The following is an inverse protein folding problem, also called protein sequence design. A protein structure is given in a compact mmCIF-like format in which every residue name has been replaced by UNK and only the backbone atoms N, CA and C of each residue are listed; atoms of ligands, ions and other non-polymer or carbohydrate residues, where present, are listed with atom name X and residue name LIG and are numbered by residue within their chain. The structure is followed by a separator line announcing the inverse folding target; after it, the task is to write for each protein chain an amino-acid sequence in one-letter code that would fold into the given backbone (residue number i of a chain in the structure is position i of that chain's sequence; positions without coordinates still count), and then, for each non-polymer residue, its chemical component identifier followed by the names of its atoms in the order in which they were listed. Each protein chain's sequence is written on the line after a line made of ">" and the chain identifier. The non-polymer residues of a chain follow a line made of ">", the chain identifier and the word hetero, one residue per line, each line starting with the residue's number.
data_IF_082107880792
#
_entry.id   IF_082107880792
#
_cell.length_a   1.000
_cell.length_b   1.000
_cell.length_c   1.000
_cell.angle_alpha   90.00
_cell.angle_beta   90.00
_cell.angle_gamma   90.00
#
_symmetry.space_group_name_H-M   'P 1'
#
loop_
_entity.id
_entity.type
_entity.pdbx_description
1 polymer ?
#
# COMPACT_ATOMS: atom_id res chain seq x y z
N UNK A 1 5.76 -31.94 21.82
CA UNK A 1 4.75 -30.49 20.84
C UNK A 1 5.70 -29.72 20.62
N UNK A 2 6.43 -29.41 19.30
CA UNK A 2 7.32 -28.33 19.62
C UNK A 2 6.43 -26.88 18.90
N UNK A 3 6.92 -26.43 20.34
CA UNK A 3 6.50 -24.59 20.38
C UNK A 3 7.55 -24.38 19.64
N UNK A 4 7.16 -23.84 18.19
CA UNK A 4 7.88 -23.09 17.49
C UNK A 4 7.41 -21.75 17.61
N UNK A 5 8.39 -20.33 18.12
CA UNK A 5 7.40 -19.61 18.63
C UNK A 5 7.32 -18.98 17.19
N UNK A 6 6.39 -18.31 16.79
CA UNK A 6 5.50 -17.40 15.75
C UNK A 6 6.89 -16.32 15.27
N UNK A 7 7.87 -17.03 14.23
CA UNK A 7 8.70 -15.97 13.91
C UNK A 7 8.38 -14.92 12.85
N UNK A 8 7.55 -13.68 13.67
CA UNK A 8 7.98 -12.33 12.98
C UNK A 8 8.87 -11.72 12.24
N UNK A 9 9.22 -12.44 10.70
CA UNK A 9 10.19 -11.89 10.16
C UNK A 9 9.26 -10.58 9.98
N UNK A 10 10.55 -9.63 10.19
CA UNK A 10 10.41 -8.35 9.79
C UNK A 10 10.40 -8.79 8.14
N UNK A 11 8.86 -8.71 7.41
CA UNK A 11 8.45 -8.51 5.90
C UNK A 11 8.85 -6.74 5.87
N UNK A 12 9.95 -6.86 4.57
CA UNK A 12 10.39 -5.61 4.33
C UNK A 12 9.37 -4.87 3.90
N UNK A 13 9.17 -3.59 4.00
CA UNK A 13 8.02 -2.45 4.17
C UNK A 13 8.20 -2.59 2.58
N UNK A 14 7.22 -2.30 1.53
CA UNK A 14 7.04 -1.14 0.25
C UNK A 14 7.36 -0.15 0.74
N UNK A 15 7.58 0.35 -0.65
CA UNK A 15 8.20 1.77 -0.60
C UNK A 15 7.29 3.09 -1.69
N UNK A 16 7.21 4.14 -0.69
CA UNK A 16 6.21 4.99 -1.24
C UNK A 16 7.25 6.05 -2.58
N UNK A 17 7.24 5.58 -4.59
CA UNK A 17 7.75 6.19 -4.92
C UNK A 17 7.13 7.47 -5.70
N UNK A 18 6.14 7.88 -5.22
CA UNK A 18 5.30 9.24 -5.73
C UNK A 18 4.13 9.56 -5.13
N UNK A 19 3.48 10.62 -4.78
CA UNK A 19 2.59 10.89 -3.97
C UNK A 19 2.00 11.00 -2.84
N UNK A 20 3.07 10.56 -2.14
CA UNK A 20 2.61 10.17 -0.33
C UNK A 20 2.75 11.59 0.08
N UNK A 21 3.16 12.70 -0.55
CA UNK A 21 3.10 14.56 0.11
C UNK A 21 4.49 13.78 0.90
N UNK A 22 4.74 15.30 1.52
CA UNK A 22 6.26 15.81 2.04
C UNK A 22 5.71 14.63 4.10
N UNK A 23 6.72 14.06 4.19
CA UNK A 23 6.53 13.16 5.33
C UNK A 23 5.35 12.02 5.24
N UNK A 24 5.02 11.66 4.09
CA UNK A 24 4.21 10.39 3.35
C UNK A 24 4.87 9.90 3.95
N UNK A 25 4.56 8.18 4.61
CA UNK A 25 5.09 7.22 5.70
C UNK A 25 4.36 6.14 5.25
N UNK A 26 4.65 4.70 5.27
CA UNK A 26 4.77 3.14 4.75
C UNK A 26 4.79 2.18 5.74
N UNK A 27 3.98 1.98 6.61
CA UNK A 27 3.90 0.94 7.63
C UNK A 27 3.38 -0.93 6.65
N UNK A 28 3.83 -1.43 7.24
CA UNK A 28 3.67 -3.24 6.87
C UNK A 28 4.62 -3.53 6.00
N UNK A 29 3.75 -4.92 5.19
CA UNK A 29 4.79 -5.53 4.86
C UNK A 29 3.93 -6.09 3.00
N UNK A 30 4.61 -6.05 2.14
CA UNK A 30 4.29 -6.21 0.53
C UNK A 30 2.98 -6.70 0.53
N UNK A 31 2.40 -8.01 1.14
CA UNK A 31 1.21 -8.41 1.45
C UNK A 31 0.18 -7.62 1.86
N UNK A 32 0.50 -6.49 3.41
CA UNK A 32 -0.84 -6.12 3.43
C UNK A 32 0.51 -4.76 4.14
N UNK A 33 -0.32 -3.62 3.78
CA UNK A 33 0.75 -2.16 4.31
C UNK A 33 -0.42 -1.31 4.04
N UNK A 34 0.00 0.19 5.23
CA UNK A 34 -0.53 1.05 5.18
C UNK A 34 0.33 2.58 4.67
N UNK A 35 -0.37 3.46 3.96
CA UNK A 35 0.31 4.74 3.52
C UNK A 35 -0.46 5.22 4.00
N UNK A 36 0.12 6.07 5.03
CA UNK A 36 0.05 7.83 5.66
C UNK A 36 0.56 8.74 4.87
N UNK A 37 -0.16 9.64 4.53
CA UNK A 37 -0.38 10.55 3.56
C UNK A 37 0.43 11.76 4.48
N UNK A 38 1.25 12.40 3.63
CA UNK A 38 1.86 14.18 4.78
C UNK A 38 1.10 15.26 4.21
N UNK A 39 1.98 16.13 4.05
CA UNK A 39 1.31 17.16 3.35
C UNK A 39 1.47 17.36 1.66
N UNK A 40 0.59 17.82 1.14
CA UNK A 40 0.71 17.81 -0.28
C UNK A 40 -0.54 17.46 -0.66
N UNK A 41 -1.24 17.75 -1.88
CA UNK A 41 -2.26 17.52 -3.03
C UNK A 41 -2.61 16.44 -4.21
N UNK A 42 -1.75 15.66 -3.72
CA UNK A 42 -1.47 14.30 -4.67
C UNK A 42 -3.18 13.65 -4.92
N UNK A 43 -3.39 12.83 -5.93
CA UNK A 43 -4.82 12.64 -5.87
C UNK A 43 -4.15 10.97 -6.37
N UNK A 44 -3.18 10.56 -6.82
CA UNK A 44 -2.55 9.12 -6.80
C UNK A 44 -1.11 8.83 -5.87
N UNK A 45 -1.24 7.74 -5.28
CA UNK A 45 -0.02 7.57 -4.83
C UNK A 45 0.67 6.05 -5.73
N UNK A 46 2.06 6.20 -5.76
CA UNK A 46 2.61 4.97 -6.54
C UNK A 46 3.59 4.38 -5.37
N UNK A 47 3.13 3.09 -4.94
CA UNK A 47 4.19 2.21 -4.16
C UNK A 47 5.18 1.14 -4.73
N UNK A 48 6.23 1.14 -4.64
CA UNK A 48 6.74 0.05 -4.94
C UNK A 48 6.70 -1.57 -3.79
N UNK A 49 6.13 -2.42 -4.45
CA UNK A 49 6.95 -3.55 -3.73
C UNK A 49 8.22 -4.03 -3.27
N UNK A 50 8.74 -4.06 -2.51
CA UNK A 50 10.01 -4.51 -1.80
C UNK A 50 10.78 -5.99 -2.88
N UNK A 51 9.48 -6.82 -2.72
CA UNK A 51 9.78 -8.08 -3.45
C UNK A 51 8.88 -8.19 -4.69
N UNK A 52 9.44 -8.43 -5.45
CA UNK A 52 8.11 -8.60 -7.24
C UNK A 52 7.67 -10.05 -7.10
N UNK A 53 6.32 -9.94 -7.11
CA UNK A 53 5.08 -11.09 -7.22
C UNK A 53 5.50 -11.73 -8.32
N UNK A 54 5.31 -13.45 -8.74
CA UNK A 54 5.27 -13.90 -10.18
C UNK A 54 4.45 -13.48 -10.90
N UNK A 55 2.94 -13.18 -10.72
CA UNK A 55 2.16 -12.47 -11.02
C UNK A 55 1.66 -10.81 -10.36
N UNK A 56 0.53 -10.49 -11.05
CA UNK A 56 0.58 -9.22 -10.53
C UNK A 56 -0.73 -9.74 -9.17
N UNK A 57 -0.63 -8.98 -8.09
CA UNK A 57 -1.78 -9.23 -7.07
C UNK A 57 -2.86 -9.00 -7.07
N UNK A 58 -3.92 -9.66 -6.99
CA UNK A 58 -5.25 -9.39 -6.39
C UNK A 58 -4.92 -8.26 -5.36
N UNK A 59 -5.35 -6.66 -5.41
CA UNK A 59 -5.25 -5.60 -4.82
C UNK A 59 -6.52 -4.87 -4.29
N UNK A 60 -6.77 -4.85 -2.97
CA UNK A 60 -7.53 -4.24 -1.96
C UNK A 60 -7.52 -3.29 -1.56
N UNK A 61 -7.94 -1.98 -1.56
CA UNK A 61 -7.89 -0.46 -1.08
C UNK A 61 -8.86 -0.11 -0.39
N UNK A 62 -8.58 0.77 0.87
CA UNK A 62 -9.91 1.28 1.53
C UNK A 62 -9.21 2.65 1.98
N UNK A 63 -10.15 3.89 2.26
CA UNK A 63 -9.20 4.99 2.42
C UNK A 63 -9.87 5.33 4.10
N UNK A 64 -9.60 6.30 4.55
CA UNK A 64 -9.96 6.36 6.12
C UNK A 64 -10.70 8.11 5.95
N UNK A 65 -10.55 8.81 4.85
CA UNK A 65 -10.55 10.05 4.84
C UNK A 65 -12.89 10.27 3.97
N UNK A 66 -13.53 10.72 4.93
CA UNK A 66 -14.80 10.93 4.95
C UNK A 66 -14.86 11.17 3.22
N UNK A 67 -16.06 11.27 2.76
CA UNK A 67 -16.09 11.31 1.26
C UNK A 67 -15.78 11.43 0.16
N UNK A 68 -14.44 10.44 0.78
CA UNK A 68 -13.08 9.80 -0.42
C UNK A 68 -13.19 8.44 -0.86
N UNK A 69 -13.81 8.31 -1.94
CA UNK A 69 -13.22 7.02 -2.97
C UNK A 69 -11.67 6.49 -3.33
N UNK A 70 -11.33 5.63 -2.80
CA UNK A 70 -10.20 5.43 -3.15
C UNK A 70 -10.40 4.33 -4.18
N UNK A 71 -9.51 3.89 -5.41
CA UNK A 71 -9.47 2.43 -6.07
C UNK A 71 -8.17 2.35 -6.49
N UNK A 72 -7.99 1.26 -6.69
CA UNK A 72 -6.40 1.04 -7.53
C UNK A 72 -6.68 1.50 -8.68
N UNK A 73 -5.81 2.10 -9.65
CA UNK A 73 -5.26 2.39 -10.82
C UNK A 73 -5.28 1.45 -11.63
N UNK A 74 -3.44 0.69 -11.06
CA UNK A 74 -3.22 0.19 -11.86
C UNK A 74 -2.15 -0.62 -10.96
N UNK A 75 -1.79 -2.44 -11.29
CA UNK A 75 -0.88 -3.33 -10.49
C UNK A 75 -0.11 -3.88 -11.35
N UNK A 76 0.74 -3.89 -11.13
CA UNK A 76 2.39 -5.08 -11.79
C UNK A 76 2.54 -6.06 -10.54
N UNK A 77 3.87 -6.61 -10.97
CA UNK A 77 4.14 -7.09 -10.01
C UNK A 77 5.31 -7.01 -9.49
N UNK A 78 5.51 -5.77 -9.77
CA UNK A 78 6.68 -4.50 -9.05
C UNK A 78 5.79 -3.65 -8.05
N UNK A 79 4.53 -3.11 -8.26
CA UNK A 79 3.78 -1.76 -8.35
C UNK A 79 2.38 -1.73 -8.49
N UNK A 80 2.05 -1.17 -7.18
CA UNK A 80 0.29 -0.60 -7.51
C UNK A 80 0.66 1.20 -7.45
N UNK A 81 -0.53 1.49 -8.00
CA UNK A 81 -0.83 2.42 -8.25
C UNK A 81 -2.17 2.74 -7.83
N UNK A 82 -2.39 3.52 -6.94
CA UNK A 82 -3.71 3.98 -5.94
C UNK A 82 -3.85 5.21 -5.89
N UNK A 83 -5.82 5.15 -6.81
CA UNK A 83 -5.86 6.99 -7.04
C UNK A 83 -7.27 7.01 -6.29
N UNK A 84 -7.60 8.69 -5.80
CA UNK A 84 -8.49 8.78 -5.28
C UNK A 84 -9.36 9.80 -5.78
N UNK A 85 -10.50 10.23 -6.06
CA UNK A 85 -11.09 11.11 -6.62
C UNK A 85 -11.21 12.86 -5.97
N UNK A 86 -10.54 12.73 -4.69
CA UNK A 86 -10.12 14.30 -4.12
C UNK A 86 -8.64 13.66 -3.51
N UNK A 87 -7.77 15.27 -3.70
CA UNK A 87 -6.22 14.80 -3.03
C UNK A 87 -6.40 14.38 -1.60
N UNK A 88 -5.32 13.45 -1.41
CA UNK A 88 -4.82 13.25 0.14
C UNK A 88 -4.61 14.00 0.63
N UNK A 89 -5.46 14.06 2.07
CA UNK A 89 -5.15 15.26 3.14
C UNK A 89 -4.35 14.79 4.14
N UNK A 90 -2.73 15.39 5.06
CA UNK A 90 -2.35 15.08 5.73
C UNK A 90 -3.18 14.02 6.74
N UNK A 91 -2.05 13.29 6.95
CA UNK A 91 -2.67 12.17 8.34
C UNK A 91 -3.68 10.93 7.87
N UNK A 92 -4.46 11.26 6.36
CA UNK A 92 -5.15 10.44 5.69
C UNK A 92 -4.26 8.68 5.72
N UNK A 93 -5.29 8.24 5.79
CA UNK A 93 -4.64 6.51 5.92
C UNK A 93 -5.06 5.76 4.66
N UNK A 94 -4.31 4.92 4.01
CA UNK A 94 -4.83 3.87 3.10
C UNK A 94 -4.54 2.59 2.91
N UNK A 95 -5.58 2.12 3.34
CA UNK A 95 -4.55 0.41 3.89
C UNK A 95 -5.14 -0.60 2.38
N UNK A 96 -3.83 -1.04 2.01
CA UNK A 96 -4.11 -1.79 0.95
C UNK A 96 -3.76 -3.71 2.11
N UNK A 97 -4.61 -4.27 1.15
CA UNK A 97 -4.08 -5.85 0.69
C UNK A 97 -3.51 -6.26 -0.53
N UNK A 98 -2.71 -6.80 -0.78
CA UNK A 98 -2.29 -7.69 -2.24
C UNK A 98 -2.38 -9.44 -1.85
N UNK A 99 -2.72 -9.67 -2.22
CA UNK A 99 -2.76 -11.36 -2.58
C UNK A 99 -2.74 -11.98 -3.56
N UNK A 100 -1.53 -13.01 -3.24
CA UNK A 100 -0.80 -13.60 -4.70
C UNK A 100 -1.98 -14.48 -5.71
N UNK A 101 -1.58 -14.22 -7.10
CA UNK A 101 -2.69 -15.35 -7.50
C UNK A 101 -1.96 -16.36 -7.70
N UNK A 102 -2.30 -17.37 -7.21
CA UNK A 102 -1.39 -19.21 -7.36
C UNK A 102 -1.36 -19.20 -8.93
N UNK A 103 0.21 -19.47 -9.39
CA UNK A 103 0.05 -19.91 -10.67
C UNK A 103 -0.39 -21.11 -11.10
#
# INVERSE_FOLDING_TARGET
>A
MSDTPIKVYAATAPTITAGGGTGGAITGTDTAFQVEFGTGSATTVTVDFHTAYAAAPMVFVTGTQASQTVYVESVSTTQVKITSNAAFTAGTKVNVLCIEQGA
#
